data_IF_119850953719
#
_entry.id   IF_119850953719
#
_cell.length_a   1.000
_cell.length_b   1.000
_cell.length_c   1.000
_cell.angle_alpha   90.00
_cell.angle_beta   90.00
_cell.angle_gamma   90.00
#
_symmetry.space_group_name_H-M   'P 1'
#
loop_
_entity.id
_entity.type
_entity.pdbx_description
1 polymer ?
#
# COMPACT_ATOMS: atom_id res chain seq x y z
N UNK A 1 -9.69 27.07 -5.79
CA UNK A 1 -8.56 26.06 -6.84
C UNK A 1 -7.53 26.89 -7.04
N UNK A 2 -6.74 27.28 -5.81
CA UNK A 2 -5.60 28.05 -6.09
C UNK A 2 -4.28 27.22 -4.82
N UNK A 3 -4.25 26.01 -4.95
CA UNK A 3 -2.87 25.71 -3.92
C UNK A 3 -1.77 24.90 -4.95
N UNK A 4 -1.09 25.69 -5.64
CA UNK A 4 0.46 24.79 -6.41
C UNK A 4 0.61 23.30 -5.75
N UNK A 5 0.33 22.53 -6.21
CA UNK A 5 0.70 21.14 -5.68
C UNK A 5 1.94 20.52 -6.81
N UNK A 6 2.74 19.94 -5.84
CA UNK A 6 3.63 18.88 -6.90
C UNK A 6 2.88 18.09 -7.46
N UNK A 7 3.33 18.38 -8.47
CA UNK A 7 2.59 17.39 -10.07
C UNK A 7 2.69 15.83 -9.60
N UNK A 8 3.64 15.24 -8.74
CA UNK A 8 4.03 14.01 -8.11
C UNK A 8 3.05 13.59 -6.88
N UNK A 9 2.97 14.59 -6.20
CA UNK A 9 1.85 14.49 -5.03
C UNK A 9 0.34 14.16 -6.16
N UNK A 10 0.04 15.15 -6.73
CA UNK A 10 -1.47 15.01 -7.77
C UNK A 10 -1.60 13.81 -8.30
N UNK A 11 -0.47 12.97 -8.78
CA UNK A 11 -0.23 11.82 -9.69
C UNK A 11 -0.08 10.62 -8.63
N UNK A 12 0.09 10.16 -7.31
CA UNK A 12 0.08 9.88 -6.73
C UNK A 12 -1.14 9.39 -5.82
N UNK A 13 -1.85 10.89 -5.78
CA UNK A 13 -3.42 10.53 -5.02
C UNK A 13 -4.11 9.90 -6.28
N UNK A 14 -3.57 10.06 -7.22
CA UNK A 14 -4.25 9.66 -8.71
C UNK A 14 -4.38 7.74 -9.00
N UNK A 15 -3.00 7.52 -8.70
CA UNK A 15 -2.69 6.12 -8.95
C UNK A 15 -3.40 5.48 -7.46
N UNK A 16 -3.45 5.79 -6.41
CA UNK A 16 -4.09 5.32 -4.32
C UNK A 16 -5.45 5.21 -4.95
N UNK A 17 -6.52 6.16 -5.91
CA UNK A 17 -7.63 5.74 -6.05
C UNK A 17 -7.71 4.52 -7.17
N UNK A 18 -6.89 4.48 -7.91
CA UNK A 18 -6.89 3.27 -9.21
C UNK A 18 -6.25 1.71 -8.53
N UNK A 19 -5.61 1.87 -7.56
CA UNK A 19 -4.89 0.98 -7.07
C UNK A 19 -3.48 0.18 -8.22
N UNK A 20 -2.69 1.68 -8.28
CA UNK A 20 -1.29 1.23 -9.15
C UNK A 20 -0.63 2.16 -8.49
N UNK A 21 0.15 1.52 -8.86
CA UNK A 21 1.83 2.06 -8.91
C UNK A 21 2.46 2.83 -10.14
N UNK A 22 3.11 4.37 -10.04
CA UNK A 22 3.59 4.87 -11.09
C UNK A 22 4.78 4.67 -10.85
N UNK A 23 5.42 4.21 -11.93
CA UNK A 23 6.82 3.46 -12.05
C UNK A 23 7.36 4.55 -13.53
N UNK A 24 8.64 4.78 -12.84
CA UNK A 24 9.17 5.80 -13.95
C UNK A 24 10.75 4.91 -14.31
N UNK A 25 10.36 4.63 -15.74
CA UNK A 25 11.73 3.59 -15.96
C UNK A 25 12.80 4.31 -17.13
N UNK A 26 13.07 5.88 -16.66
CA UNK A 26 13.62 6.68 -17.26
C UNK A 26 13.30 7.05 -18.70
N UNK A 27 12.28 6.72 -19.46
CA UNK A 27 11.60 7.60 -20.34
C UNK A 27 10.48 8.04 -20.68
N UNK A 28 9.81 7.17 -19.65
CA UNK A 28 8.17 7.54 -19.61
C UNK A 28 7.78 6.83 -18.36
N UNK A 29 6.72 7.47 -17.76
CA UNK A 29 6.18 7.14 -16.60
C UNK A 29 4.72 6.18 -16.58
N UNK A 30 5.06 4.92 -16.21
CA UNK A 30 4.08 4.01 -16.43
C UNK A 30 3.27 4.12 -15.56
N UNK A 31 2.06 3.41 -15.27
CA UNK A 31 0.72 2.77 -14.43
C UNK A 31 0.89 1.55 -14.30
N UNK A 32 1.38 0.67 -13.84
CA UNK A 32 1.15 -0.45 -12.89
C UNK A 32 0.40 -0.48 -12.19
N UNK A 33 -0.63 -1.39 -12.50
CA UNK A 33 -1.90 -2.24 -11.31
C UNK A 33 -1.62 -3.37 -10.79
N UNK A 34 -1.64 -3.20 -9.45
CA UNK A 34 -1.82 -4.19 -8.64
C UNK A 34 -2.94 -5.42 -8.52
N UNK A 35 -2.54 -5.98 -9.79
CA UNK A 35 -3.44 -7.26 -9.94
C UNK A 35 -2.74 -8.31 -9.93
N UNK A 36 -3.22 -9.56 -9.97
CA UNK A 36 -2.88 -11.30 -9.58
C UNK A 36 -2.01 -11.15 -11.16
N UNK A 37 -1.21 -11.40 -11.08
CA UNK A 37 -0.13 -11.61 -12.51
C UNK A 37 0.67 -13.52 -12.75
N UNK A 38 0.47 -13.93 -13.44
CA UNK A 38 1.91 -15.05 -13.46
C UNK A 38 3.41 -14.72 -13.21
N UNK A 39 3.94 -15.71 -11.76
CA UNK A 39 5.37 -15.52 -11.83
C UNK A 39 6.33 -15.55 -13.03
N UNK A 40 7.07 -14.17 -13.29
CA UNK A 40 7.83 -13.65 -14.34
C UNK A 40 9.21 -14.72 -14.05
N UNK A 41 9.69 -14.76 -12.59
CA UNK A 41 10.97 -15.50 -12.24
C UNK A 41 10.89 -16.23 -10.74
N UNK A 42 11.70 -16.62 -10.87
CA UNK A 42 12.18 -17.29 -9.32
C UNK A 42 13.18 -17.28 -8.89
N UNK A 43 13.25 -16.93 -7.73
CA UNK A 43 14.42 -16.55 -7.01
C UNK A 43 15.02 -17.80 -5.91
N UNK A 44 16.37 -18.45 -6.04
CA UNK A 44 16.78 -19.30 -5.14
C UNK A 44 17.70 -18.84 -4.75
N UNK A 45 18.53 -19.54 -3.66
CA UNK A 45 19.70 -19.75 -3.11
C UNK A 45 20.94 -19.51 -4.42
N UNK A 46 20.75 -19.97 -5.19
CA UNK A 46 21.60 -20.66 -6.42
C UNK A 46 22.16 -19.30 -6.96
N UNK A 47 21.17 -18.22 -7.53
CA UNK A 47 20.87 -17.06 -8.37
C UNK A 47 20.79 -16.08 -7.46
N UNK A 48 20.92 -15.47 -6.48
CA UNK A 48 20.74 -14.38 -5.77
C UNK A 48 22.22 -14.47 -5.18
N UNK A 49 22.43 -13.39 -5.54
CA UNK A 49 24.19 -12.65 -5.11
C UNK A 49 24.69 -12.96 -3.39
N UNK A 50 25.15 -13.93 -3.56
CA UNK A 50 25.76 -14.03 -1.95
C UNK A 50 26.86 -13.12 -1.55
N UNK A 51 26.32 -12.28 -0.39
CA UNK A 51 26.51 -11.42 0.53
C UNK A 51 27.77 -11.61 1.41
N UNK A 52 28.91 -10.46 1.49
CA UNK A 52 29.95 -10.86 2.44
C UNK A 52 29.47 -11.70 3.97
N UNK A 53 28.44 -11.36 4.38
CA UNK A 53 27.68 -11.65 5.95
C UNK A 53 26.99 -12.77 6.15
N UNK A 54 26.85 -13.62 4.64
CA UNK A 54 26.74 -15.32 4.47
C UNK A 54 25.47 -15.67 4.27
N UNK A 55 24.38 -14.38 4.38
CA UNK A 55 22.57 -14.90 4.16
C UNK A 55 22.54 -14.24 3.24
N UNK A 56 22.04 -14.62 2.03
CA UNK A 56 21.58 -14.26 0.85
C UNK A 56 20.34 -13.47 0.67
N UNK A 57 19.65 -14.15 1.70
CA UNK A 57 18.32 -13.32 1.95
C UNK A 57 18.16 -13.23 3.35
N UNK A 58 17.18 -11.33 3.49
CA UNK A 58 17.52 -11.05 4.68
C UNK A 58 16.10 -10.68 5.28
N UNK A 59 15.63 -11.71 6.20
CA UNK A 59 13.99 -11.55 6.72
C UNK A 59 13.84 -10.18 7.27
N UNK A 60 13.16 -9.27 7.08
CA UNK A 60 12.52 -8.59 7.84
C UNK A 60 11.05 -8.31 8.59
N UNK A 61 10.51 -8.15 9.64
CA UNK A 61 9.40 -8.11 10.00
C UNK A 61 8.99 -6.73 10.32
N UNK A 62 7.80 -5.94 10.06
CA UNK A 62 6.93 -5.15 10.50
C UNK A 62 6.78 -5.31 11.50
N UNK A 63 7.23 -4.11 12.59
CA UNK A 63 6.48 -3.67 14.19
C UNK A 63 5.31 -3.89 14.15
N UNK A 64 4.43 -4.61 15.52
CA UNK A 64 3.62 -4.69 16.07
C UNK A 64 2.60 -3.47 16.41
N UNK A 65 3.53 -2.16 16.30
CA UNK A 65 2.93 -0.89 16.55
C UNK A 65 2.88 -0.10 15.26
N UNK A 66 3.02 0.02 13.98
CA UNK A 66 3.45 -0.32 12.65
C UNK A 66 1.61 -0.32 12.19
N UNK A 67 1.44 -2.01 12.94
CA UNK A 67 0.14 -2.77 12.32
C UNK A 67 -0.80 -2.10 12.80
N UNK A 68 -1.73 -0.88 12.59
CA UNK A 68 -3.44 -0.63 12.24
C UNK A 68 -4.28 -1.71 11.99
N UNK A 69 -5.32 -1.61 13.08
CA UNK A 69 -6.07 -2.21 13.11
C UNK A 69 -7.88 -1.07 13.45
N UNK A 70 -7.80 -0.10 12.83
CA UNK A 70 -8.83 0.51 12.68
C UNK A 70 -8.23 1.99 12.01
N UNK A 71 -8.98 2.49 10.90
CA UNK A 71 -8.87 2.54 10.33
C UNK A 71 -10.18 4.14 9.76
N UNK A 72 -9.67 5.26 10.07
CA UNK A 72 -10.60 6.47 9.73
C UNK A 72 -10.44 6.56 8.09
N UNK A 73 -10.98 6.95 7.38
CA UNK A 73 -11.58 6.80 5.71
C UNK A 73 -12.18 8.06 5.78
N UNK A 74 -11.75 9.08 5.17
CA UNK A 74 -11.86 10.27 4.68
C UNK A 74 -12.73 10.46 3.35
N UNK A 75 -14.30 10.83 2.97
CA UNK A 75 -14.86 10.63 1.58
C UNK A 75 -15.66 11.63 1.36
N UNK A 76 -16.17 12.07 0.05
CA UNK A 76 -16.90 13.01 -0.11
C UNK A 76 -18.49 12.49 -0.14
N UNK A 77 -19.49 12.79 0.52
CA UNK A 77 -20.81 12.35 0.70
C UNK A 77 -21.51 13.39 0.32
N UNK A 78 -22.05 12.90 -1.39
CA UNK A 78 -22.78 13.96 -2.21
C UNK A 78 -24.15 14.10 -1.88
N UNK A 79 -24.61 13.47 -0.63
CA UNK A 79 -25.97 13.43 0.45
C UNK A 79 -25.90 14.05 1.69
N UNK A 80 -24.83 14.69 1.93
CA UNK A 80 -24.09 15.27 2.95
C UNK A 80 -24.01 17.18 2.40
N UNK A 81 -24.04 17.41 0.98
CA UNK A 81 -23.44 18.57 0.61
C UNK A 81 -22.17 18.44 0.28
N UNK A 82 -21.99 17.29 -0.42
CA UNK A 82 -20.02 17.23 -0.67
C UNK A 82 -19.28 17.94 0.10
N UNK A 83 -19.87 17.63 1.62
CA UNK A 83 -19.15 17.85 2.72
C UNK A 83 -17.79 16.62 3.01
N UNK A 84 -17.30 16.29 3.26
CA UNK A 84 -16.03 15.46 3.66
C UNK A 84 -16.76 14.55 5.18
N UNK A 85 -17.27 13.33 4.92
CA UNK A 85 -17.27 12.89 5.58
C UNK A 85 -16.14 11.46 6.09
N UNK A 86 -16.25 10.82 7.40
CA UNK A 86 -15.17 10.03 7.97
C UNK A 86 -15.78 8.55 7.84
N UNK A 87 -15.57 7.25 7.35
CA UNK A 87 -15.87 6.17 7.38
C UNK A 87 -14.97 5.19 8.27
N UNK A 88 -15.52 5.12 9.50
CA UNK A 88 -14.51 4.30 10.97
C UNK A 88 -14.64 2.55 9.99
N UNK A 89 -13.51 2.33 9.76
CA UNK A 89 -12.85 0.55 9.31
C UNK A 89 -12.34 0.00 10.61
N UNK A 90 -12.84 -1.10 11.50
CA UNK A 90 -11.85 -1.65 12.51
C UNK A 90 -12.02 -3.21 12.01
N UNK A 91 -10.74 -3.46 12.60
CA UNK A 91 -11.09 -5.14 12.93
C UNK A 91 -11.05 -5.50 14.69
N UNK A 92 -12.62 -6.06 15.13
CA UNK A 92 -12.99 -5.97 16.14
C UNK A 92 -12.14 -7.39 16.85
N UNK A 93 -11.34 -8.21 15.82
CA UNK A 93 -10.30 -9.42 16.81
C UNK A 93 -9.01 -8.91 16.92
N UNK A 94 -8.52 -8.58 16.17
CA UNK A 94 -6.89 -7.65 15.95
C UNK A 94 -7.06 -6.81 17.13
N UNK A 95 -8.41 -6.23 17.34
CA UNK A 95 -8.19 -4.57 18.43
C UNK A 95 -8.53 -5.32 19.83
N UNK A 96 -9.41 -6.70 19.76
CA UNK A 96 -9.25 -7.58 21.30
C UNK A 96 -7.89 -8.10 21.93
N UNK A 97 -6.91 -8.25 20.80
CA UNK A 97 -6.05 -9.04 20.56
C UNK A 97 -4.36 -7.90 21.16
N UNK A 98 -4.57 -7.03 20.14
CA UNK A 98 -3.16 -6.03 20.04
C UNK A 98 -3.80 -4.76 20.70
N UNK A 99 -4.69 -4.62 21.18
CA UNK A 99 -5.26 -2.86 21.24
C UNK A 99 -5.56 -1.94 20.25
N UNK A 100 -6.16 -0.96 20.27
CA UNK A 100 -6.56 -0.35 19.36
C UNK A 100 -5.50 0.44 18.95
N UNK A 101 -5.24 0.50 17.47
CA UNK A 101 -4.15 1.28 16.44
C UNK A 101 -5.07 2.33 15.49
N UNK A 102 -4.95 3.20 15.53
CA UNK A 102 -5.83 3.67 14.62
C UNK A 102 -5.12 4.90 13.51
N UNK A 103 -5.22 4.57 12.54
CA UNK A 103 -4.71 5.28 11.37
C UNK A 103 -6.08 6.25 10.52
N UNK A 104 -5.56 7.07 9.87
CA UNK A 104 -6.54 8.18 8.99
C UNK A 104 -5.94 7.87 7.39
N UNK A 105 -7.00 7.97 6.68
CA UNK A 105 -6.85 7.40 5.09
C UNK A 105 -7.72 8.42 4.79
N UNK A 106 -7.16 9.40 3.39
CA UNK A 106 -7.83 9.84 2.79
C UNK A 106 -8.43 9.25 1.40
N UNK A 107 -9.65 8.91 0.93
CA UNK A 107 -10.20 8.45 0.03
C UNK A 107 -10.13 9.35 -1.36
N UNK A 108 -9.07 9.46 -1.67
CA UNK A 108 -9.08 11.00 -3.45
C UNK A 108 -10.19 10.25 -4.30
N UNK A 109 -11.26 11.36 -4.47
CA UNK A 109 -12.19 11.11 -5.57
C UNK A 109 -13.23 9.87 -4.94
N UNK A 110 -13.02 9.69 -3.91
CA UNK A 110 -14.31 8.58 -3.57
C UNK A 110 -15.69 9.39 -2.99
N UNK A 111 -16.67 9.26 -3.88
CA UNK A 111 -17.99 9.47 -3.32
C UNK A 111 -18.99 8.42 -2.91
N UNK A 112 -18.73 7.12 -2.59
CA UNK A 112 -19.46 6.44 -2.24
C UNK A 112 -18.89 5.48 -0.85
N UNK A 113 -19.86 5.59 0.50
CA UNK A 113 -19.45 5.37 1.54
C UNK A 113 -18.86 3.77 1.73
N UNK A 114 -19.14 2.86 0.24
CA UNK A 114 -18.74 1.74 0.21
C UNK A 114 -17.49 1.56 -0.48
N UNK A 115 -17.46 2.87 -1.39
CA UNK A 115 -15.88 2.09 -1.66
C UNK A 115 -14.92 2.92 -0.59
N UNK A 116 -15.01 3.89 0.33
CA UNK A 116 -14.48 4.74 1.32
C UNK A 116 -14.27 2.90 2.45
N UNK A 117 -15.34 2.28 2.91
CA UNK A 117 -15.17 0.66 3.59
C UNK A 117 -14.50 0.02 3.21
N UNK A 118 -14.54 -0.58 1.73
CA UNK A 118 -13.52 -1.42 1.02
C UNK A 118 -11.49 -0.35 0.85
N UNK A 119 -11.91 0.77 1.07
CA UNK A 119 -10.22 1.03 0.64
C UNK A 119 -9.62 0.68 2.42
N UNK A 120 -10.41 0.80 3.51
CA UNK A 120 -10.16 0.78 4.88
C UNK A 120 -9.89 -0.36 4.86
N UNK A 121 -10.54 -1.46 4.83
CA UNK A 121 -10.47 -2.75 4.72
C UNK A 121 -9.44 -3.41 4.14
N UNK A 122 -8.72 -2.90 2.68
CA UNK A 122 -7.45 -2.98 2.04
C UNK A 122 -6.69 -2.59 2.88
N UNK A 123 -6.58 -1.78 3.61
CA UNK A 123 -5.41 -1.14 4.44
C UNK A 123 -5.05 -2.27 5.45
N UNK A 124 -6.12 -2.40 6.19
CA UNK A 124 -6.42 -3.42 7.33
C UNK A 124 -5.45 -4.78 7.01
N UNK A 125 -6.43 -5.28 5.92
CA UNK A 125 -6.05 -7.02 5.08
C UNK A 125 -4.01 -6.48 4.61
N UNK A 126 -3.70 -5.60 4.43
CA UNK A 126 -2.41 -5.39 3.99
C UNK A 126 -1.49 -5.53 5.11
N UNK A 127 -1.80 -4.68 5.92
CA UNK A 127 -1.00 -4.61 7.13
C UNK A 127 -1.28 -5.88 8.26
N UNK A 128 -2.40 -6.57 8.22
CA UNK A 128 -2.18 -7.94 8.51
C UNK A 128 -1.65 -8.85 7.61
N UNK A 129 -1.31 -8.81 6.59
CA UNK A 129 -1.01 -10.34 5.44
C UNK A 129 0.47 -9.67 5.18
N UNK A 130 1.14 -8.73 5.00
CA UNK A 130 2.19 -8.14 4.29
C UNK A 130 3.28 -7.92 5.59
N UNK A 131 3.49 -8.90 6.90
CA UNK A 131 3.89 -8.51 7.91
C UNK A 131 5.67 -9.14 8.01
N UNK A 132 6.15 -9.36 6.83
CA UNK A 132 7.44 -10.17 6.73
C UNK A 132 7.92 -9.22 4.84
N UNK A 133 9.12 -8.80 4.77
CA UNK A 133 9.99 -8.14 3.82
C UNK A 133 10.86 -9.13 3.71
N UNK A 134 11.50 -9.64 2.37
CA UNK A 134 12.34 -10.07 2.14
C UNK A 134 13.34 -9.41 1.46
N UNK A 135 15.04 -8.71 1.98
CA UNK A 135 16.07 -7.98 0.88
C UNK A 135 17.14 -8.82 0.42
N UNK A 136 16.89 -9.15 -0.66
CA UNK A 136 17.98 -9.77 -1.67
C UNK A 136 18.85 -9.34 -2.70
N UNK A 137 19.50 -9.30 -3.51
CA UNK A 137 20.21 -8.74 -4.15
C UNK A 137 21.05 -9.83 -5.27
N UNK A 138 20.52 -9.19 -6.75
CA UNK A 138 20.92 -9.81 -8.20
C UNK A 138 21.55 -9.35 -8.90
N UNK A 139 22.36 -9.97 -9.11
CA UNK A 139 23.19 -9.91 -10.58
C UNK A 139 22.50 -9.11 -11.79
N UNK A 140 23.19 -9.29 -13.07
CA UNK A 140 22.52 -8.15 -14.32
C UNK A 140 21.40 -9.31 -15.00
N UNK A 141 21.28 -10.27 -14.41
CA UNK A 141 20.11 -11.51 -14.43
C UNK A 141 18.71 -10.98 -14.22
N UNK A 142 18.69 -10.06 -12.99
CA UNK A 142 17.72 -9.42 -12.44
C UNK A 142 16.82 -8.09 -13.13
N UNK A 143 17.50 -7.65 -14.30
CA UNK A 143 17.37 -6.21 -14.71
C UNK A 143 16.40 -6.80 -15.97
N UNK A 144 16.28 -7.60 -16.26
CA UNK A 144 15.42 -8.15 -17.44
C UNK A 144 13.88 -8.55 -17.26
#
# INVERSE_FOLDING_TARGET
LTTQRKAWDVLSDFCSAMRCMPVWNGQTLTFVQDRPSDKVWTYNRSNVVMPDDGAPFRYSFSALKDRHNAVEVNWIDPDNGWETATELVEDTRAIARYGRNVTKMDAFGCTSRGQAHRAGLWLIKTELLETQTVDFSVGAEGLR
#
